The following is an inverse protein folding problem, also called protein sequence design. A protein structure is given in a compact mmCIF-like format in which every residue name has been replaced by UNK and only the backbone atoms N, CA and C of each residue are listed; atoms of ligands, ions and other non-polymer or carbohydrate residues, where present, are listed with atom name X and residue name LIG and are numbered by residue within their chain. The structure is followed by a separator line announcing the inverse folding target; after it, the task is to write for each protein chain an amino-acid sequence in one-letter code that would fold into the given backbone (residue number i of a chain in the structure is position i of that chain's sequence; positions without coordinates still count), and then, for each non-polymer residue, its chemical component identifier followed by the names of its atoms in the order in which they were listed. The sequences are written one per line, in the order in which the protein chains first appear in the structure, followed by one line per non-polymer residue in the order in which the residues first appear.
data_IF_007758043134
#
_entry.id   IF_007758043134
#
_cell.length_a   1.000
_cell.length_b   1.000
_cell.length_c   1.000
_cell.angle_alpha   90.00
_cell.angle_beta   90.00
_cell.angle_gamma   90.00
#
_symmetry.space_group_name_H-M   'P 1'
#
loop_
_entity.id
_entity.type
_entity.pdbx_description
1 polymer ?
#
# COMPACT_ATOMS: atom_id res chain seq x y z
N UNK A 1 21.73 9.12 -53.66
CA UNK A 1 21.63 10.30 -52.67
C UNK A 1 21.03 9.34 -51.34
N UNK A 2 21.99 8.60 -50.58
CA UNK A 2 21.67 7.82 -49.61
C UNK A 2 20.81 8.81 -48.46
N UNK A 3 19.54 9.13 -47.74
CA UNK A 3 19.18 9.18 -46.86
C UNK A 3 19.96 9.22 -45.70
N UNK A 4 20.69 9.49 -45.26
CA UNK A 4 22.02 8.78 -43.64
C UNK A 4 19.99 9.41 -42.98
N UNK A 5 19.29 7.93 -42.36
CA UNK A 5 18.37 8.24 -41.36
C UNK A 5 18.97 8.40 -39.76
N UNK A 6 19.81 9.29 -39.76
CA UNK A 6 20.25 9.59 -38.09
C UNK A 6 19.26 10.40 -37.63
N UNK A 7 18.53 9.33 -37.34
CA UNK A 7 17.26 9.45 -36.23
C UNK A 7 17.97 9.44 -35.45
N UNK A 8 18.47 10.90 -34.60
CA UNK A 8 19.18 10.93 -33.52
C UNK A 8 18.43 10.33 -32.50
N UNK A 9 19.77 9.08 -32.36
CA UNK A 9 19.72 8.26 -31.60
C UNK A 9 19.50 9.32 -29.90
N UNK A 10 18.36 9.55 -29.24
CA UNK A 10 17.87 10.37 -28.43
C UNK A 10 18.76 9.44 -26.81
N UNK A 11 20.05 9.87 -26.53
CA UNK A 11 20.90 8.87 -25.56
C UNK A 11 19.91 8.90 -24.38
N UNK A 12 19.24 8.03 -23.81
CA UNK A 12 18.28 7.39 -23.11
C UNK A 12 19.45 7.28 -21.31
N UNK A 13 19.20 8.96 -21.02
CA UNK A 13 19.82 9.22 -19.65
C UNK A 13 18.78 8.75 -18.82
N UNK A 14 19.60 8.64 -17.39
CA UNK A 14 18.57 8.64 -16.11
C UNK A 14 18.03 10.06 -15.89
N UNK A 15 16.59 10.46 -15.46
CA UNK A 15 16.30 11.41 -15.18
C UNK A 15 16.39 12.07 -13.96
N UNK A 16 17.47 10.85 -13.00
CA UNK A 16 17.76 11.59 -11.76
C UNK A 16 19.36 11.89 -12.09
N UNK A 17 20.41 11.10 -12.48
CA UNK A 17 21.08 11.31 -12.21
C UNK A 17 22.12 11.81 -13.82
N UNK A 18 21.35 12.16 -14.78
CA UNK A 18 21.81 12.35 -16.25
C UNK A 18 22.77 11.99 -17.17
N UNK A 19 22.91 10.53 -16.17
CA UNK A 19 23.97 9.79 -16.86
C UNK A 19 23.41 8.75 -17.90
N UNK A 20 23.99 8.56 -18.84
CA UNK A 20 23.64 7.43 -19.68
C UNK A 20 24.52 5.49 -19.33
N UNK A 21 24.20 4.73 -19.60
CA UNK A 21 24.93 3.19 -19.38
C UNK A 21 24.14 2.86 -18.34
N UNK A 22 25.20 1.81 -17.48
CA UNK A 22 24.93 1.48 -16.20
C UNK A 22 25.84 2.45 -15.54
N UNK A 23 24.64 2.33 -13.72
CA UNK A 23 25.21 3.28 -13.05
C UNK A 23 26.42 3.01 -12.39
N UNK A 24 27.04 3.45 -11.17
CA UNK A 24 28.50 2.84 -10.42
C UNK A 24 28.25 1.43 -9.94
N UNK A 25 27.32 0.92 -9.67
CA UNK A 25 26.82 0.11 -9.23
C UNK A 25 26.73 -0.97 -10.43
N UNK A 26 26.94 -0.83 -11.79
CA UNK A 26 26.79 -1.53 -12.71
C UNK A 26 25.00 -2.01 -13.14
N UNK A 27 24.41 -1.31 -12.31
CA UNK A 27 22.75 -1.38 -12.71
C UNK A 27 22.47 -0.58 -13.81
N UNK A 28 22.07 -1.20 -14.80
CA UNK A 28 21.49 -1.24 -16.25
C UNK A 28 19.89 0.18 -16.04
N UNK A 29 20.26 0.75 -17.44
CA UNK A 29 19.20 1.82 -16.98
C UNK A 29 17.67 1.23 -17.41
N UNK A 30 16.83 1.28 -16.80
CA UNK A 30 15.63 0.81 -16.71
C UNK A 30 14.68 1.77 -17.58
N UNK A 31 13.72 1.10 -18.82
CA UNK A 31 12.83 1.52 -18.95
C UNK A 31 11.06 1.03 -19.84
N UNK A 32 9.91 1.70 -19.27
CA UNK A 32 8.55 1.23 -19.51
C UNK A 32 8.21 0.98 -18.47
N UNK A 33 9.06 1.32 -17.40
CA UNK A 33 7.98 0.82 -16.01
C UNK A 33 6.96 1.68 -15.32
N UNK A 34 6.77 2.80 -16.52
CA UNK A 34 5.57 4.07 -16.22
C UNK A 34 5.41 4.48 -17.63
N UNK A 35 4.39 5.10 -17.46
CA UNK A 35 4.03 6.19 -18.57
C UNK A 35 4.52 7.13 -19.10
N UNK A 36 5.91 7.11 -18.34
CA UNK A 36 6.19 8.31 -18.97
C UNK A 36 7.36 7.98 -20.28
N UNK A 37 7.15 9.37 -21.38
CA UNK A 37 7.69 9.06 -22.55
C UNK A 37 9.14 9.72 -22.61
N UNK A 38 9.63 9.20 -23.69
CA UNK A 38 11.14 9.64 -23.92
C UNK A 38 12.48 9.42 -22.86
N UNK A 39 13.01 10.24 -22.73
CA UNK A 39 14.15 10.08 -21.79
C UNK A 39 13.47 10.07 -20.36
N UNK A 40 12.41 10.75 -20.16
CA UNK A 40 11.57 11.17 -18.59
C UNK A 40 11.29 9.85 -17.89
N UNK A 41 11.32 8.37 -18.87
CA UNK A 41 10.48 7.62 -18.43
C UNK A 41 12.14 6.45 -18.03
N UNK A 42 13.38 6.58 -18.36
CA UNK A 42 14.77 6.09 -18.10
C UNK A 42 15.02 6.31 -16.80
N UNK A 43 15.27 5.29 -15.78
CA UNK A 43 16.11 5.49 -14.59
C UNK A 43 16.89 4.51 -14.03
N UNK A 44 18.13 4.69 -13.40
CA UNK A 44 18.80 3.59 -12.91
C UNK A 44 17.70 3.35 -11.53
N UNK A 45 17.63 1.89 -11.17
CA UNK A 45 16.60 1.46 -10.37
C UNK A 45 17.65 1.63 -8.69
N UNK A 46 18.64 1.83 -8.49
CA UNK A 46 19.42 2.44 -7.50
C UNK A 46 19.03 4.25 -7.52
N UNK A 47 19.31 4.63 -8.58
CA UNK A 47 18.67 6.64 -8.12
C UNK A 47 17.43 7.01 -7.84
N UNK A 48 16.18 5.59 -8.65
CA UNK A 48 14.98 5.34 -7.95
C UNK A 48 14.85 5.38 -6.66
N UNK A 49 15.00 4.43 -5.64
CA UNK A 49 15.43 3.98 -4.22
C UNK A 49 15.92 4.94 -3.61
N UNK A 50 17.51 5.88 -4.20
CA UNK A 50 18.03 6.49 -3.60
C UNK A 50 17.16 7.99 -3.61
N UNK A 51 16.44 8.59 -4.13
CA UNK A 51 15.57 9.45 -4.35
C UNK A 51 14.51 9.19 -3.83
N UNK A 52 14.02 8.01 -3.43
CA UNK A 52 12.63 6.96 -2.55
C UNK A 52 13.62 7.41 -1.15
N UNK A 53 14.02 7.07 -0.84
CA UNK A 53 15.18 7.54 0.63
C UNK A 53 15.04 8.80 1.27
N UNK A 54 16.09 9.42 0.41
CA UNK A 54 15.83 10.81 0.70
C UNK A 54 14.68 11.34 0.84
N UNK A 55 13.53 11.24 -0.06
CA UNK A 55 12.15 11.58 0.09
C UNK A 55 11.74 11.36 1.31
N UNK A 56 11.76 9.83 1.72
CA UNK A 56 11.11 9.81 2.92
C UNK A 56 11.68 10.27 4.11
N UNK A 57 13.26 9.81 4.17
CA UNK A 57 14.29 10.90 5.56
C UNK A 57 13.50 11.88 5.65
N UNK A 58 13.43 13.23 4.73
CA UNK A 58 13.08 14.50 4.68
C UNK A 58 11.72 14.94 5.28
N UNK A 59 10.45 13.66 4.96
CA UNK A 59 9.45 13.67 5.60
C UNK A 59 9.37 13.55 7.22
N UNK A 60 9.90 12.05 7.44
CA UNK A 60 10.32 12.30 8.90
C UNK A 60 10.79 13.21 9.46
N UNK A 61 12.01 13.29 9.35
CA UNK A 61 12.41 14.30 9.80
C UNK A 61 11.79 15.44 10.28
N UNK A 62 11.21 16.09 9.02
CA UNK A 62 10.19 17.05 9.31
C UNK A 62 9.02 17.44 9.70
N UNK A 63 8.26 15.84 10.26
CA UNK A 63 7.48 15.75 10.42
C UNK A 63 6.85 14.96 12.08
N UNK A 64 7.93 14.22 12.21
CA UNK A 64 8.12 12.93 12.89
C UNK A 64 6.90 11.38 12.57
N UNK A 65 7.03 11.47 11.37
CA UNK A 65 6.03 10.61 10.88
C UNK A 65 6.08 10.76 9.49
N UNK A 66 5.41 9.54 8.77
CA UNK A 66 4.99 9.46 8.00
C UNK A 66 3.84 8.37 7.65
N UNK A 67 2.71 8.81 6.43
CA UNK A 67 1.65 8.20 6.45
C UNK A 67 1.78 7.44 5.16
N UNK A 68 0.89 6.25 4.83
CA UNK A 68 0.63 5.07 4.04
C UNK A 68 0.59 5.97 3.07
N UNK A 69 -0.64 7.30 2.60
CA UNK A 69 -0.03 7.99 1.16
C UNK A 69 0.89 8.54 1.27
N UNK A 70 1.79 9.19 1.92
CA UNK A 70 2.75 9.83 1.49
C UNK A 70 4.02 8.87 1.75
N UNK A 71 4.13 7.44 1.82
CA UNK A 71 5.10 6.25 1.70
C UNK A 71 4.48 5.70 0.18
N UNK A 72 3.23 5.20 -0.19
CA UNK A 72 3.02 4.56 -1.21
C UNK A 72 3.43 5.89 -2.43
N UNK A 73 3.10 6.82 -2.19
CA UNK A 73 3.55 8.22 -3.33
C UNK A 73 4.79 7.61 -3.98
N UNK A 74 5.84 7.88 -2.47
CA UNK A 74 7.37 7.94 -2.67
C UNK A 74 7.61 6.64 -3.55
N UNK A 75 7.13 5.45 -2.89
CA UNK A 75 7.78 4.11 -2.89
C UNK A 75 6.88 3.30 -4.41
N UNK A 76 5.98 3.39 -4.75
CA UNK A 76 4.90 2.74 -5.29
C UNK A 76 4.82 3.55 -6.91
N UNK A 77 4.95 4.21 -6.54
CA UNK A 77 4.42 5.68 -7.75
C UNK A 77 5.84 6.38 -8.10
N UNK A 78 6.27 6.87 -9.84
CA UNK A 78 6.77 7.49 -10.36
C UNK A 78 6.67 9.08 -10.06
N UNK A 79 7.81 9.81 -9.63
CA UNK A 79 7.90 11.08 -9.46
C UNK A 79 7.27 11.89 -10.25
N UNK A 80 7.58 11.37 -11.78
CA UNK A 80 7.17 12.06 -12.55
C UNK A 80 6.07 12.30 -12.97
N UNK A 81 5.54 11.06 -13.64
CA UNK A 81 4.04 10.58 -14.16
C UNK A 81 2.97 10.19 -13.07
N UNK A 82 3.56 10.24 -11.80
CA UNK A 82 2.58 9.56 -10.83
C UNK A 82 1.97 8.57 -11.21
N UNK A 83 1.87 7.53 -12.42
CA UNK A 83 1.41 6.17 -11.91
C UNK A 83 2.41 5.48 -11.18
N UNK A 84 1.81 4.32 -11.25
CA UNK A 84 2.46 3.12 -10.55
C UNK A 84 3.57 2.40 -11.32
N UNK A 85 4.66 1.95 -10.57
CA UNK A 85 5.71 1.35 -10.73
C UNK A 85 5.17 0.02 -11.44
N UNK A 86 5.70 -0.56 -12.75
CA UNK A 86 5.15 -1.89 -12.67
C UNK A 86 6.59 -2.87 -13.30
N UNK A 87 6.62 -4.20 -13.16
CA UNK A 87 7.25 -5.37 -13.66
C UNK A 87 8.76 -5.00 -12.60
N UNK A 88 9.82 -5.39 -12.88
CA UNK A 88 11.22 -5.56 -12.14
C UNK A 88 11.30 -3.86 -11.42
N UNK A 89 11.00 -2.96 -12.09
CA UNK A 89 11.30 -1.90 -11.02
C UNK A 89 10.08 -2.09 -9.59
N UNK A 90 9.13 -2.14 -10.00
CA UNK A 90 7.73 -2.64 -8.43
C UNK A 90 8.55 -3.13 -7.42
N UNK A 91 8.94 -4.46 -8.05
CA UNK A 91 9.68 -5.64 -7.05
C UNK A 91 10.75 -4.77 -6.19
N UNK A 92 11.82 -3.88 -7.13
CA UNK A 92 12.58 -3.61 -6.67
C UNK A 92 12.89 -2.37 -5.70
N UNK A 93 11.66 -1.52 -5.82
CA UNK A 93 11.19 -0.68 -5.05
C UNK A 93 10.44 -0.89 -3.52
N UNK A 94 9.49 -2.32 -3.93
CA UNK A 94 9.15 -2.84 -2.76
C UNK A 94 10.44 -3.52 -1.61
N UNK A 95 11.10 -4.16 -2.65
CA UNK A 95 12.52 -4.90 -1.69
C UNK A 95 13.39 -3.77 -0.54
N UNK A 96 13.50 -2.67 -1.64
CA UNK A 96 14.49 -1.45 -0.78
C UNK A 96 13.30 -0.75 -0.21
N UNK A 97 12.29 -0.61 0.07
CA UNK A 97 11.35 0.23 0.69
C UNK A 97 11.69 -1.09 2.29
N UNK A 98 11.55 -2.53 2.27
CA UNK A 98 11.66 -3.25 3.11
C UNK A 98 12.75 -2.86 4.46
N UNK A 99 13.93 -3.13 3.00
CA UNK A 99 15.67 -3.07 3.48
C UNK A 99 15.78 -1.52 4.01
N UNK A 100 15.04 -0.36 3.79
CA UNK A 100 15.36 1.04 4.13
C UNK A 100 14.93 1.27 5.45
N UNK A 101 13.40 0.86 5.70
CA UNK A 101 12.64 0.94 6.82
C UNK A 101 13.24 -0.06 7.88
N UNK A 102 13.11 -1.30 7.50
CA UNK A 102 14.11 -2.20 8.54
C UNK A 102 15.94 -0.92 9.47
N UNK A 103 16.34 -1.00 7.93
CA UNK A 103 17.72 -0.20 8.47
C UNK A 103 17.84 1.16 9.66
N UNK A 104 16.93 2.25 8.63
CA UNK A 104 17.15 4.04 9.09
C UNK A 104 15.52 3.67 10.22
N UNK A 105 14.74 2.84 10.09
CA UNK A 105 13.75 3.05 11.42
C UNK A 105 13.14 1.84 12.01
N UNK A 106 14.38 1.11 12.43
CA UNK A 106 13.97 0.13 12.96
C UNK A 106 12.85 -0.32 13.92
N UNK A 107 12.65 1.01 15.09
CA UNK A 107 12.21 0.94 15.98
C UNK A 107 10.21 1.35 15.44
N UNK A 108 10.10 1.86 14.10
CA UNK A 108 8.92 1.95 13.92
C UNK A 108 8.18 0.95 13.18
N UNK A 109 7.59 0.04 13.74
CA UNK A 109 6.94 -1.64 13.08
C UNK A 109 5.88 -0.90 12.38
N UNK A 110 5.14 0.48 12.59
CA UNK A 110 4.18 0.75 11.80
C UNK A 110 4.59 1.01 9.97
N UNK A 111 5.72 1.43 10.71
CA UNK A 111 6.55 2.02 9.06
C UNK A 111 6.94 0.66 8.12
N UNK A 112 6.89 -0.64 9.19
CA UNK A 112 7.52 -2.26 8.68
C UNK A 112 6.60 -2.82 7.52
N UNK A 113 5.35 -2.64 8.74
CA UNK A 113 4.15 -3.32 7.70
C UNK A 113 3.91 -2.33 6.81
N UNK A 114 3.93 -0.99 6.38
CA UNK A 114 3.57 -0.37 5.55
C UNK A 114 4.21 -0.67 4.18
N UNK A 115 5.11 -0.50 4.47
CA UNK A 115 7.17 -1.06 3.59
C UNK A 115 6.41 -2.66 3.03
N UNK A 116 6.52 -3.47 4.33
CA UNK A 116 5.80 -4.96 3.56
C UNK A 116 4.47 -4.90 2.90
N UNK A 117 3.73 -4.14 2.65
CA UNK A 117 2.52 -3.43 2.00
C UNK A 117 2.80 -3.04 0.48
N UNK A 118 3.84 -2.51 0.39
CA UNK A 118 4.51 -1.78 -0.77
C UNK A 118 4.97 -3.26 -1.49
N UNK A 119 5.89 -3.89 -0.77
CA UNK A 119 6.60 -5.12 -1.34
C UNK A 119 5.66 -5.84 -2.50
N UNK A 120 4.92 -6.43 -1.29
CA UNK A 120 3.89 -7.11 -1.64
C UNK A 120 2.83 -6.88 -2.92
N UNK A 121 2.70 -5.72 -2.74
CA UNK A 121 1.87 -4.43 -4.18
C UNK A 121 3.10 -5.06 -5.37
N UNK A 122 4.71 -4.86 -5.02
CA UNK A 122 5.53 -5.09 -6.45
C UNK A 122 5.20 -7.00 -6.77
N UNK A 123 4.78 -7.60 -5.87
CA UNK A 123 4.99 -8.99 -6.40
C UNK A 123 3.74 -9.43 -6.74
N UNK A 124 2.55 -8.91 -6.21
CA UNK A 124 1.02 -9.13 -6.67
C UNK A 124 1.38 -9.02 -8.24
N UNK A 125 1.42 -8.22 -9.30
CA UNK A 125 1.71 -8.11 -10.57
C UNK A 125 2.51 -8.66 -11.23
N UNK A 126 3.60 -8.88 -10.91
CA UNK A 126 5.09 -9.50 -11.87
C UNK A 126 5.30 -10.82 -12.15
N UNK A 127 4.55 -11.97 -11.53
CA UNK A 127 4.72 -13.48 -12.09
C UNK A 127 5.95 -13.32 -10.87
N UNK A 128 5.97 -13.03 -9.49
CA UNK A 128 6.88 -13.53 -8.41
C UNK A 128 6.93 -14.96 -8.32
N UNK A 129 7.61 -15.77 -7.89
CA UNK A 129 7.13 -16.87 -7.86
C UNK A 129 6.18 -17.14 -6.48
N UNK A 130 5.30 -18.10 -6.42
CA UNK A 130 4.68 -18.26 -5.27
C UNK A 130 5.16 -18.23 -3.94
N UNK A 131 5.89 -18.93 -4.07
CA UNK A 131 6.82 -19.01 -2.85
C UNK A 131 6.96 -18.18 -2.29
N UNK A 132 7.66 -16.97 -2.77
CA UNK A 132 8.37 -15.78 -2.44
C UNK A 132 7.39 -14.70 -1.79
N UNK A 133 6.38 -14.77 -2.95
CA UNK A 133 4.84 -13.87 -2.52
C UNK A 133 4.58 -14.56 -0.86
N UNK A 134 4.52 -15.23 -1.07
CA UNK A 134 3.88 -16.17 0.31
C UNK A 134 4.85 -15.95 1.45
N UNK A 135 6.30 -16.10 1.53
CA UNK A 135 6.49 -15.17 2.28
C UNK A 135 6.72 -13.98 2.90
N UNK A 136 6.17 -13.21 1.86
CA UNK A 136 6.26 -11.77 2.27
C UNK A 136 4.97 -11.70 2.86
N UNK A 137 4.00 -12.75 2.40
CA UNK A 137 2.44 -12.81 3.35
C UNK A 137 2.67 -13.12 4.25
N UNK A 138 3.55 -14.05 4.94
CA UNK A 138 4.14 -14.88 6.15
C UNK A 138 4.61 -13.46 7.59
N UNK A 139 5.70 -12.89 6.34
CA UNK A 139 6.27 -11.49 6.84
C UNK A 139 5.26 -10.56 7.10
N UNK A 140 4.54 -10.00 6.78
CA UNK A 140 3.19 -9.34 6.99
C UNK A 140 2.55 -9.28 8.20
N UNK A 141 2.07 -10.80 7.86
CA UNK A 141 0.93 -11.39 8.91
C UNK A 141 2.38 -11.20 10.96
N UNK A 142 3.28 -11.90 10.49
CA UNK A 142 4.48 -11.68 11.73
C UNK A 142 4.43 -10.57 11.93
N UNK A 143 4.76 -9.76 11.26
CA UNK A 143 5.13 -7.93 11.42
C UNK A 143 3.69 -7.54 12.90
N UNK A 144 2.52 -8.12 12.28
CA UNK A 144 0.95 -7.54 12.18
C UNK A 144 1.02 -8.18 13.91
N UNK A 145 1.17 -9.30 13.86
CA UNK A 145 0.87 -10.04 15.26
C UNK A 145 2.09 -9.41 16.61
N UNK A 146 3.18 -8.77 15.87
CA UNK A 146 4.25 -8.94 17.01
C UNK A 146 3.94 -6.78 16.97
N UNK A 147 3.02 -6.41 15.85
CA UNK A 147 2.79 -4.93 16.40
C UNK A 147 1.57 -5.07 17.56
N UNK A 148 0.85 -5.59 17.01
CA UNK A 148 -0.66 -6.37 17.89
C UNK A 148 -0.14 -6.39 19.16
N UNK A 149 0.56 -7.39 19.63
CA UNK A 149 1.14 -8.31 20.83
C UNK A 149 1.72 -7.36 21.83
N UNK A 150 2.41 -6.22 20.92
CA UNK A 150 3.25 -5.18 21.69
C UNK A 150 2.46 -3.54 22.30
N UNK A 151 1.52 -3.30 20.57
CA UNK A 151 0.25 -2.40 21.20
C UNK A 151 -0.93 -2.79 22.63
N UNK A 152 -0.80 -4.26 22.39
CA UNK A 152 -2.11 -4.58 23.62
C UNK A 152 -1.60 -4.35 24.98
N UNK A 153 -0.15 -4.61 25.34
CA UNK A 153 0.23 -4.56 26.55
C UNK A 153 0.16 -2.99 27.04
N UNK A 154 1.00 -1.76 26.36
CA UNK A 154 1.27 -0.62 26.74
C UNK A 154 -0.03 0.36 26.21
N UNK A 155 -0.52 0.24 24.88
CA UNK A 155 -1.34 1.15 24.27
C UNK A 155 -3.48 0.71 24.69
N UNK A 156 -3.14 -0.29 24.90
CA UNK A 156 -4.75 -0.68 25.72
C UNK A 156 -5.01 0.54 26.67
N UNK A 157 -3.79 0.39 27.65
CA UNK A 157 -4.09 1.61 29.05
C UNK A 157 -4.03 3.15 28.57
N UNK A 158 -3.13 3.70 27.32
CA UNK A 158 -2.77 5.00 27.19
C UNK A 158 -4.05 5.21 25.99
N UNK A 159 -4.71 4.81 24.76
CA UNK A 159 -5.20 4.73 24.63
C UNK A 159 -6.48 5.11 24.58
N UNK A 160 -7.09 4.19 25.82
CA UNK A 160 -8.39 4.32 26.69
C UNK A 160 -8.31 5.87 27.32
N UNK A 161 -7.24 5.91 27.87
CA UNK A 161 -7.11 7.27 28.68
C UNK A 161 -7.21 8.45 27.63
N UNK A 162 -7.13 8.47 26.76
CA UNK A 162 -6.69 9.79 25.70
C UNK A 162 -7.91 9.84 24.68
N UNK A 163 -8.33 8.52 24.36
CA UNK A 163 -9.77 8.80 23.20
C UNK A 163 -9.38 9.02 22.18
N UNK A 164 -7.92 8.06 21.83
CA UNK A 164 -7.33 8.20 20.54
C UNK A 164 -7.10 7.29 19.55
N UNK A 165 -7.73 6.35 19.64
CA UNK A 165 -7.73 5.53 18.41
C UNK A 165 -9.12 4.65 18.48
N UNK A 166 -9.34 5.51 16.46
CA UNK A 166 -10.14 4.37 15.79
C UNK A 166 -9.53 3.38 15.32
N UNK A 167 -9.77 1.89 15.64
CA UNK A 167 -9.26 0.35 15.32
C UNK A 167 -9.14 0.79 13.96
N UNK A 168 -9.80 1.58 13.06
CA UNK A 168 -10.29 1.21 11.75
C UNK A 168 -9.56 1.04 10.63
N UNK A 169 -8.15 1.90 10.70
CA UNK A 169 -7.59 1.36 9.11
C UNK A 169 -6.59 0.21 9.50
N UNK A 170 -6.15 0.18 10.18
CA UNK A 170 -5.36 -1.14 10.35
C UNK A 170 -6.06 -2.57 10.42
N UNK A 171 -7.31 -2.21 11.10
CA UNK A 171 -7.85 -3.52 11.72
C UNK A 171 -8.77 -4.05 10.29
N UNK A 172 -9.29 -2.99 9.50
CA UNK A 172 -10.24 -3.25 7.86
C UNK A 172 -8.62 -4.22 7.23
N UNK A 173 -7.56 -3.35 7.58
CA UNK A 173 -6.83 -3.81 5.97
C UNK A 173 -6.00 -4.92 6.63
N UNK A 174 -6.02 -5.38 7.77
CA UNK A 174 -5.18 -6.69 8.29
C UNK A 174 -6.30 -7.65 8.09
N UNK A 175 -8.16 -7.48 8.16
CA UNK A 175 -9.22 -7.78 7.64
C UNK A 175 -8.94 -8.27 6.33
N UNK A 176 -8.68 -7.53 5.35
CA UNK A 176 -8.72 -7.63 4.04
C UNK A 176 -7.87 -8.51 3.12
N UNK A 177 -6.44 -8.39 4.15
CA UNK A 177 -5.57 -9.42 3.66
C UNK A 177 -5.67 -10.53 4.77
N UNK A 178 -6.54 -10.72 5.41
CA UNK A 178 -6.59 -11.98 6.15
C UNK A 178 -7.80 -12.86 5.41
N UNK A 179 -8.81 -12.44 5.28
CA UNK A 179 -10.14 -12.78 4.49
C UNK A 179 -9.71 -13.30 3.15
N UNK A 180 -8.45 -12.66 2.14
CA UNK A 180 -8.26 -13.34 1.25
C UNK A 180 -7.78 -14.74 1.27
N UNK A 181 -6.78 -15.03 2.92
CA UNK A 181 -6.12 -16.21 3.28
C UNK A 181 -7.03 -17.13 3.74
N UNK A 182 -7.36 -17.03 4.66
CA UNK A 182 -8.61 -18.16 4.96
C UNK A 182 -9.32 -17.58 6.72
N UNK A 183 -10.77 -17.74 6.92
CA UNK A 183 -11.48 -18.35 7.42
C UNK A 183 -11.02 -18.93 8.76
N UNK A 184 -11.38 -18.38 10.13
CA UNK A 184 -11.62 -18.18 11.82
C UNK A 184 -10.70 -18.01 12.56
N UNK A 185 -11.42 -17.26 13.03
CA UNK A 185 -10.17 -16.29 14.68
C UNK A 185 -12.03 -16.24 15.10
N UNK A 186 -12.14 -16.80 16.39
CA UNK A 186 -13.32 -16.38 17.47
C UNK A 186 -12.60 -15.86 18.61
N UNK A 187 -13.15 -14.95 19.24
CA UNK A 187 -13.58 -14.01 20.66
C UNK A 187 -13.02 -13.02 20.67
N UNK A 188 -13.89 -12.07 19.76
CA UNK A 188 -13.99 -10.45 20.38
C UNK A 188 -15.30 -9.80 21.12
N UNK A 189 -15.70 -9.26 21.85
CA UNK A 189 -17.02 -9.05 22.27
C UNK A 189 -16.75 -7.66 22.60
N UNK A 190 -17.08 -6.44 21.69
CA UNK A 190 -17.17 -5.10 21.91
C UNK A 190 -18.72 -4.35 21.08
N UNK A 191 -19.97 -4.11 21.85
CA UNK A 191 -21.31 -3.86 21.65
C UNK A 191 -21.55 -2.67 21.48
N UNK A 192 -20.64 -1.62 21.63
CA UNK A 192 -21.20 -0.19 21.93
C UNK A 192 -20.46 1.13 21.40
N UNK A 193 -18.91 1.19 20.49
CA UNK A 193 -18.44 2.03 20.05
C UNK A 193 -18.58 2.58 18.82
N UNK A 194 -19.19 1.92 17.90
CA UNK A 194 -18.73 1.25 16.38
C UNK A 194 -19.72 2.32 15.20
N UNK A 195 -20.80 2.62 15.85
CA UNK A 195 -22.20 3.86 15.31
C UNK A 195 -21.18 4.81 14.92
N UNK A 196 -20.03 5.71 15.13
CA UNK A 196 -19.86 6.91 14.91
C UNK A 196 -18.36 7.54 14.55
N UNK A 197 -17.89 6.22 13.94
CA UNK A 197 -16.44 6.23 12.82
C UNK A 197 -16.69 6.12 11.77
N UNK A 198 -17.64 5.28 11.10
CA UNK A 198 -17.94 5.19 9.76
C UNK A 198 -18.83 6.55 9.13
N UNK A 199 -18.73 7.93 9.60
CA UNK A 199 -19.52 8.79 9.48
C UNK A 199 -19.44 9.00 7.98
N UNK A 200 -20.93 8.57 6.98
CA UNK A 200 -20.96 8.77 5.98
C UNK A 200 -20.62 10.38 5.51
N UNK A 201 -20.76 11.07 6.53
CA UNK A 201 -19.95 12.87 6.21
C UNK A 201 -19.29 12.95 5.34
N UNK A 202 -17.58 12.56 5.07
CA UNK A 202 -17.13 13.05 4.08
C UNK A 202 -16.59 12.61 2.57
N UNK A 203 -17.77 11.64 2.42
CA UNK A 203 -17.65 10.79 1.45
C UNK A 203 -18.86 10.52 0.43
N UNK A 204 -19.94 11.16 1.19
CA UNK A 204 -21.72 10.62 0.84
C UNK A 204 -21.87 8.82 1.16
N UNK A 205 -23.02 8.43 1.32
CA UNK A 205 -23.41 7.39 1.75
C UNK A 205 -23.31 6.18 0.28
N UNK A 206 -22.81 7.38 -0.92
CA UNK A 206 -23.07 6.80 -2.49
C UNK A 206 -21.39 6.70 -3.51
N UNK A 207 -20.65 7.02 -2.54
CA UNK A 207 -19.30 6.94 -2.98
C UNK A 207 -18.14 5.60 -2.96
N UNK A 208 -17.95 5.40 -3.74
CA UNK A 208 -17.27 4.03 -4.13
C UNK A 208 -16.20 3.60 -3.07
N UNK A 209 -15.58 4.46 -2.09
CA UNK A 209 -14.98 4.46 -1.26
C UNK A 209 -15.68 4.11 0.42
N UNK A 210 -16.68 4.94 0.31
CA UNK A 210 -17.96 4.49 1.42
C UNK A 210 -18.21 3.06 1.38
N UNK A 211 -18.57 2.41 -0.38
CA UNK A 211 -19.08 1.28 -0.37
C UNK A 211 -17.99 0.20 0.07
N UNK A 212 -16.71 0.43 -0.35
CA UNK A 212 -15.64 -0.35 -0.23
C UNK A 212 -14.88 -0.47 0.98
N UNK A 213 -15.32 0.01 1.86
CA UNK A 213 -15.24 0.24 3.51
C UNK A 213 -16.74 -0.54 4.14
N UNK A 214 -17.51 -0.07 3.67
CA UNK A 214 -18.12 -0.93 3.92
C UNK A 214 -18.60 -2.78 3.70
N UNK A 215 -17.71 -2.93 2.68
CA UNK A 215 -17.89 -3.81 2.43
C UNK A 215 -16.38 -4.80 3.19
N UNK A 216 -16.06 -4.05 3.53
CA UNK A 216 -14.75 -4.86 4.35
C UNK A 216 -14.74 -4.81 5.88
N UNK A 217 -15.86 -4.21 6.11
CA UNK A 217 -16.37 -4.06 7.62
C UNK A 217 -17.64 -5.15 7.23
N UNK A 218 -18.51 -5.34 6.55
CA UNK A 218 -19.39 -6.67 6.45
C UNK A 218 -18.54 -8.24 6.66
N UNK A 219 -17.18 -8.27 6.35
CA UNK A 219 -16.43 -9.30 5.58
C UNK A 219 -15.70 -9.32 7.56
N UNK A 220 -15.60 -8.39 7.93
CA UNK A 220 -14.91 -8.51 9.46
C UNK A 220 -16.21 -8.84 10.29
N UNK A 221 -17.61 -8.02 10.00
CA UNK A 221 -18.50 -9.00 11.03
C UNK A 221 -18.75 -10.23 10.85
N UNK A 222 -18.62 -10.28 9.94
CA UNK A 222 -18.84 -12.20 8.74
C UNK A 222 -17.52 -13.07 9.94
N UNK A 223 -16.94 -12.58 10.12
CA UNK A 223 -15.30 -13.44 10.55
C UNK A 223 -15.39 -13.32 12.16
N UNK A 224 -16.20 -12.27 12.78
CA UNK A 224 -16.75 -12.38 13.95
C UNK A 224 -17.74 -13.02 14.24
N UNK A 225 -18.74 -13.74 13.73
CA UNK A 225 -20.11 -14.22 13.25
C UNK A 225 -20.77 -13.45 14.04
N UNK A 226 -21.19 -12.46 13.75
CA UNK A 226 -21.96 -11.10 13.57
C UNK A 226 -22.69 -11.20 12.37
N UNK A 227 -23.31 -12.09 12.17
CA UNK A 227 -24.11 -12.45 10.79
C UNK A 227 -25.17 -11.45 11.04
N UNK A 228 -25.95 -11.30 11.54
CA UNK A 228 -27.22 -10.29 11.56
C UNK A 228 -26.89 -9.02 11.46
N UNK A 229 -25.65 -8.69 11.89
CA UNK A 229 -25.11 -6.99 11.68
C UNK A 229 -24.54 -7.25 9.98
N UNK A 230 -23.58 -8.02 10.03
CA UNK A 230 -23.28 -7.94 8.61
C UNK A 230 -24.23 -8.08 7.29
N UNK A 231 -25.44 -8.75 7.47
CA UNK A 231 -26.08 -9.06 6.32
C UNK A 231 -27.24 -7.53 6.54
N UNK A 232 -27.61 -6.78 7.54
CA UNK A 232 -28.11 -5.50 7.06
C UNK A 232 -27.36 -4.72 6.94
N UNK A 233 -25.57 -4.25 7.08
CA UNK A 233 -24.61 -3.68 6.28
C UNK A 233 -24.78 -4.18 4.69
N UNK A 234 -24.75 -5.60 4.39
CA UNK A 234 -24.79 -5.07 3.06
C UNK A 234 -25.90 -5.49 2.22
N UNK A 235 -27.13 -5.60 3.13
CA UNK A 235 -28.02 -5.46 2.49
C UNK A 235 -28.39 -3.61 2.50
N UNK A 236 -28.23 -2.93 2.81
CA UNK A 236 -27.90 -1.72 2.52
C UNK A 236 -26.61 -1.16 1.99
N UNK A 237 -25.42 -1.50 1.73
CA UNK A 237 -24.28 -0.95 0.90
C UNK A 237 -24.75 -2.08 -0.27
N UNK A 238 -25.53 -3.11 -0.70
CA UNK A 238 -26.19 -3.53 -2.37
C UNK A 238 -27.17 -2.42 -3.03
N UNK A 239 -28.28 -1.91 -1.92
CA UNK A 239 -29.17 -0.53 -2.05
C UNK A 239 -28.45 0.75 -2.19
N UNK A 240 -27.25 1.27 -2.06
CA UNK A 240 -26.06 2.42 -2.23
C UNK A 240 -25.65 1.73 -3.92
N UNK A 241 -24.81 0.27 -3.62
CA UNK A 241 -24.40 0.53 -5.14
C UNK A 241 -24.78 0.48 -6.67
N UNK A 242 -26.20 -0.28 -5.96
CA UNK A 242 -27.33 -0.39 -7.03
C UNK A 242 -27.59 1.56 -7.72
N UNK A 243 -27.83 2.09 -6.94
CA UNK A 243 -27.63 3.69 -7.29
C UNK A 243 -26.50 4.34 -7.99
N UNK A 244 -25.35 3.67 -7.51
CA UNK A 244 -24.19 4.50 -8.08
C UNK A 244 -23.93 3.72 -9.48
N UNK A 245 -23.96 2.42 -9.36
CA UNK A 245 -23.32 1.76 -10.70
C UNK A 245 -24.78 1.49 -11.65
N UNK A 246 -25.99 1.28 -11.47
CA UNK A 246 -27.30 0.57 -11.75
C UNK A 246 -27.77 -0.07 -11.40
N UNK A 247 -28.81 -1.28 -11.24
CA UNK A 247 -29.09 -2.58 -11.12
C UNK A 247 -28.77 -3.11 -11.95
N UNK A 248 -28.37 -3.59 -11.99
CA UNK A 248 -27.17 -4.93 -12.81
C UNK A 248 -26.98 -4.87 -14.51
N UNK A 249 -25.79 -4.14 -14.88
CA UNK A 249 -25.26 -4.53 -15.76
C UNK A 249 -24.84 -5.80 -16.08
N UNK A 250 -25.97 -7.00 -16.18
CA UNK A 250 -25.40 -8.35 -16.71
C UNK A 250 -25.45 -7.86 -18.59
#
# INVERSE_FOLDING_TARGET
MNADNTDTENELLCWICYRDGPDEKGQQLLRGYCSCRGTSGCVHSSCAVENAQTRTKGIVERRGRIDRNALDKIWLHCPTCEQQWTGAMATSMGSACVEFIDKVFPHFKKLKILALGIKHHGYSFHGVSSEEHARVCDEVLSAIEEYVSTATVQGKEILLKLGYISDDILVLEVNALITESSVKLPGLDKKQHWQTSCSTTEYGGDDNRTLGRGFNLAETLIAMKQFDQAKTLLDSLYKSACRVHGPNQS
#
